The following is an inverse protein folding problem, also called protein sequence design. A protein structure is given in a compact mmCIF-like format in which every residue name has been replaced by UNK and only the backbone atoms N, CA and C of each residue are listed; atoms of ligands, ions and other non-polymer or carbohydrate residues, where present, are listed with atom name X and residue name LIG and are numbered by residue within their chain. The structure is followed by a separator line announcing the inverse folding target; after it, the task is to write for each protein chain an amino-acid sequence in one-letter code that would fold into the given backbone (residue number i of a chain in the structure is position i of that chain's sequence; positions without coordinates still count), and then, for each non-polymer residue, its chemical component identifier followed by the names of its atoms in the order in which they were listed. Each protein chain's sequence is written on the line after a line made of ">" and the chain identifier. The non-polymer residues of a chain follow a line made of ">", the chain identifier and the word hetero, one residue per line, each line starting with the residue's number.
data_IF_678243161034
#
_entry.id   IF_678243161034
#
_cell.length_a   1.000
_cell.length_b   1.000
_cell.length_c   1.000
_cell.angle_alpha   90.00
_cell.angle_beta   90.00
_cell.angle_gamma   90.00
#
_symmetry.space_group_name_H-M   'P 1'
#
loop_
_entity.id
_entity.type
_entity.pdbx_description
1 polymer ?
#
# COMPACT_ATOMS: atom_id res chain seq x y z
N UNK A 1 -3.51 -21.85 -10.22
CA UNK A 1 -4.14 -20.47 -10.16
C UNK A 1 -2.90 -19.88 -9.17
N UNK A 2 -3.70 -18.31 -9.94
CA UNK A 2 -2.41 -16.83 -8.87
C UNK A 2 -3.71 -16.14 -8.92
N UNK A 3 -3.73 -15.76 -7.42
CA UNK A 3 -4.89 -14.69 -6.95
C UNK A 3 -4.10 -13.46 -6.40
N UNK A 4 -4.47 -12.48 -7.33
CA UNK A 4 -3.45 -11.12 -7.29
C UNK A 4 -5.25 -10.22 -6.66
N UNK A 5 -5.45 -9.70 -4.83
CA UNK A 5 -6.00 -9.31 -4.75
C UNK A 5 -6.13 -7.72 -4.32
N UNK A 6 -6.38 -6.54 -4.40
CA UNK A 6 -5.98 -5.36 -4.19
C UNK A 6 -7.31 -5.01 -3.39
N UNK A 7 -6.55 -4.31 -2.16
CA UNK A 7 -7.77 -3.98 -1.35
C UNK A 7 -8.65 -4.72 -0.60
N UNK A 8 -7.72 -5.69 -0.16
CA UNK A 8 -8.96 -7.07 0.57
C UNK A 8 -9.19 -6.75 1.78
N UNK A 9 -8.85 -5.71 2.49
CA UNK A 9 -9.87 -4.99 3.71
C UNK A 9 -10.69 -4.09 3.28
N UNK A 10 -11.22 -3.82 2.03
CA UNK A 10 -12.58 -2.96 1.53
C UNK A 10 -13.24 -3.53 2.39
N UNK A 11 -13.82 -4.44 2.70
CA UNK A 11 -14.90 -4.75 3.34
C UNK A 11 -15.18 -4.23 5.06
N UNK A 12 -14.18 -4.72 5.96
CA UNK A 12 -13.98 -4.37 7.01
C UNK A 12 -13.52 -2.65 7.55
N UNK A 13 -13.50 -1.74 6.45
CA UNK A 13 -12.89 -0.42 6.10
C UNK A 13 -14.22 0.50 6.17
N UNK A 14 -15.17 0.03 5.01
CA UNK A 14 -16.48 0.73 4.69
C UNK A 14 -17.90 -0.08 5.33
N UNK A 15 -17.76 -1.62 5.96
CA UNK A 15 -18.68 -1.81 6.49
C UNK A 15 -18.14 -2.28 8.06
N UNK A 16 -17.55 -1.34 8.63
CA UNK A 16 -16.88 -1.95 9.74
C UNK A 16 -18.38 -2.37 10.98
N UNK A 17 -19.17 -1.62 10.93
CA UNK A 17 -20.68 -1.97 11.55
C UNK A 17 -21.28 -3.28 10.80
N UNK A 18 -21.12 -3.59 10.31
CA UNK A 18 -21.84 -5.20 9.25
C UNK A 18 -20.65 -6.29 10.01
N UNK A 19 -20.46 -6.48 11.29
CA UNK A 19 -20.16 -7.70 11.81
C UNK A 19 -20.25 -9.19 10.93
N UNK A 20 -21.68 -9.14 10.28
CA UNK A 20 -21.85 -10.15 9.81
C UNK A 20 -21.28 -10.50 8.13
N UNK A 21 -20.63 -9.59 7.69
CA UNK A 21 -20.46 -9.48 6.50
C UNK A 21 -18.95 -9.47 6.61
N UNK A 22 -18.81 -9.22 7.41
CA UNK A 22 -16.62 -9.37 8.01
C UNK A 22 -16.73 -10.59 8.11
N UNK A 23 -17.62 -11.08 9.31
CA UNK A 23 -17.41 -12.69 9.38
C UNK A 23 -17.40 -13.57 8.34
N UNK A 24 -18.83 -13.22 7.39
CA UNK A 24 -18.70 -13.82 6.23
C UNK A 24 -17.71 -14.00 5.10
N UNK A 25 -17.05 -12.74 5.02
CA UNK A 25 -15.90 -12.48 4.11
C UNK A 25 -14.70 -13.07 4.58
N UNK A 26 -14.45 -12.90 5.85
CA UNK A 26 -13.56 -13.27 6.43
C UNK A 26 -13.21 -15.28 6.84
N UNK A 27 -14.56 -15.63 6.56
CA UNK A 27 -14.84 -17.23 6.45
C UNK A 27 -14.55 -17.76 4.93
N UNK A 28 -14.95 -17.08 3.63
CA UNK A 28 -14.44 -16.80 2.39
C UNK A 28 -13.11 -17.13 2.37
N UNK A 29 -12.46 -15.84 2.38
CA UNK A 29 -11.11 -16.00 2.49
C UNK A 29 -10.47 -17.32 3.39
N UNK A 30 -11.16 -17.55 4.30
CA UNK A 30 -10.45 -19.33 4.80
C UNK A 30 -10.90 -20.30 3.81
N UNK A 31 -12.26 -20.21 3.64
CA UNK A 31 -12.10 -21.41 2.47
C UNK A 31 -11.54 -21.57 1.21
N UNK A 32 -11.69 -20.49 0.72
CA UNK A 32 -10.75 -20.28 -0.10
C UNK A 32 -9.19 -20.96 0.09
N UNK A 33 -8.55 -20.03 0.36
CA UNK A 33 -7.15 -20.20 1.24
C UNK A 33 -6.68 -21.39 1.70
N UNK A 34 -7.62 -21.68 2.64
CA UNK A 34 -6.61 -23.06 3.82
C UNK A 34 -7.58 -24.28 3.53
N UNK A 35 -8.55 -24.39 2.51
CA UNK A 35 -9.13 -25.66 2.52
C UNK A 35 -8.10 -26.51 1.61
N UNK A 36 -8.02 -27.82 1.78
CA UNK A 36 -7.08 -28.53 1.45
C UNK A 36 -7.33 -28.97 -0.10
N UNK A 37 -8.54 -28.41 -0.41
CA UNK A 37 -9.38 -29.66 -1.72
C UNK A 37 -9.22 -28.37 -2.36
N UNK A 38 -9.10 -26.69 -2.38
CA UNK A 38 -8.65 -26.09 -3.09
C UNK A 38 -7.03 -25.04 -3.22
N UNK A 39 -6.74 -25.15 -2.31
CA UNK A 39 -5.31 -24.87 -2.00
C UNK A 39 -4.54 -25.62 -2.80
N UNK A 40 -4.47 -27.09 -2.97
CA UNK A 40 -3.85 -27.87 -4.05
C UNK A 40 -3.87 -27.35 -4.97
N UNK A 41 -4.80 -26.24 -5.80
CA UNK A 41 -4.92 -25.51 -7.17
C UNK A 41 -4.23 -24.23 -7.36
N UNK A 42 -3.91 -23.72 -5.95
CA UNK A 42 -3.38 -22.55 -6.49
C UNK A 42 -2.10 -22.44 -5.96
N UNK A 43 -1.57 -21.59 -6.78
CA UNK A 43 0.18 -21.94 -6.64
C UNK A 43 0.62 -20.19 -6.20
N UNK A 44 0.09 -19.51 -5.81
CA UNK A 44 0.17 -18.14 -5.46
C UNK A 44 -0.88 -17.32 -4.72
N UNK A 45 -0.82 -16.38 -3.59
CA UNK A 45 -1.81 -15.79 -3.53
C UNK A 45 -0.73 -14.09 -3.31
N UNK A 46 -1.73 -13.45 -3.60
CA UNK A 46 -0.66 -12.06 -3.36
C UNK A 46 -1.58 -10.58 -3.19
N UNK A 47 -2.30 -10.43 -1.45
CA UNK A 47 -2.86 -9.41 -1.68
C UNK A 47 -2.36 -7.98 -1.07
N UNK A 48 -3.22 -7.10 -1.65
CA UNK A 48 -2.68 -5.87 -0.90
C UNK A 48 -3.66 -5.02 -0.26
N UNK A 49 -3.42 -4.27 0.99
CA UNK A 49 -4.72 -3.61 1.95
C UNK A 49 -3.75 -2.72 2.16
N UNK A 50 -4.59 -1.75 3.66
CA UNK A 50 -4.12 -0.55 4.21
C UNK A 50 -4.24 -1.41 5.75
N UNK A 51 -4.91 -2.29 6.09
CA UNK A 51 -4.92 -2.69 7.16
C UNK A 51 -4.25 -3.91 7.34
N UNK A 52 -3.67 -4.21 8.53
CA UNK A 52 -3.50 -5.39 8.91
C UNK A 52 -4.19 -7.00 9.09
N UNK A 53 -3.52 -8.26 8.58
CA UNK A 53 -4.21 -9.05 8.22
C UNK A 53 -5.13 -9.29 10.11
N UNK A 54 -3.53 -9.38 10.83
CA UNK A 54 -3.91 -9.55 12.28
C UNK A 54 -5.10 -8.88 13.11
N UNK A 55 -5.45 -7.23 12.65
CA UNK A 55 -6.48 -6.61 13.47
C UNK A 55 -7.87 -7.65 13.47
N UNK A 56 -8.40 -7.94 11.88
CA UNK A 56 -9.56 -8.67 12.18
C UNK A 56 -9.67 -10.48 11.86
N UNK A 57 -8.68 -10.89 12.02
CA UNK A 57 -8.65 -12.35 12.57
C UNK A 57 -8.37 -12.32 13.49
N UNK A 58 -8.81 -13.38 14.11
CA UNK A 58 -8.85 -14.52 15.22
C UNK A 58 -7.67 -15.31 14.67
N UNK A 59 -6.75 -15.02 15.74
CA UNK A 59 -5.72 -15.81 15.49
C UNK A 59 -5.04 -16.92 14.48
N UNK A 60 -5.74 -17.46 14.21
CA UNK A 60 -6.44 -18.43 13.55
C UNK A 60 -6.48 -18.51 12.47
N UNK A 61 -7.42 -17.81 11.92
CA UNK A 61 -7.82 -17.56 10.82
C UNK A 61 -7.69 -17.65 9.18
N UNK A 62 -6.76 -16.21 9.56
CA UNK A 62 -5.87 -16.28 8.16
C UNK A 62 -4.50 -15.85 8.20
N UNK A 63 -4.13 -17.03 9.29
CA UNK A 63 -2.31 -17.17 9.57
C UNK A 63 -1.44 -18.23 8.37
N UNK A 64 -1.86 -18.18 7.24
CA UNK A 64 -1.39 -18.65 5.94
C UNK A 64 -0.20 -17.84 5.12
N UNK A 65 -0.52 -16.47 5.58
CA UNK A 65 0.02 -15.69 4.49
C UNK A 65 1.35 -14.67 5.51
N UNK A 66 2.00 -14.54 4.47
CA UNK A 66 3.10 -13.60 5.31
C UNK A 66 2.97 -12.23 4.76
N UNK A 67 2.97 -11.59 6.11
CA UNK A 67 2.46 -10.11 5.87
C UNK A 67 3.62 -9.40 6.23
N UNK A 68 4.02 -8.29 4.62
CA UNK A 68 4.55 -7.23 5.07
C UNK A 68 4.44 -6.01 5.22
N UNK A 69 5.11 -5.14 6.03
CA UNK A 69 4.62 -3.49 6.14
C UNK A 69 5.86 -2.72 5.81
N UNK A 70 5.71 -1.52 6.39
CA UNK A 70 6.48 -0.58 6.05
C UNK A 70 7.53 -0.90 7.12
N UNK A 71 7.47 -1.31 8.14
CA UNK A 71 8.56 -2.03 9.33
C UNK A 71 8.67 -3.10 8.95
N UNK A 72 8.72 -4.50 8.68
CA UNK A 72 8.91 -5.58 8.11
C UNK A 72 8.53 -5.86 6.86
N UNK A 73 9.28 -5.22 5.61
CA UNK A 73 9.20 -5.34 3.87
C UNK A 73 9.86 -6.18 3.28
N UNK A 74 10.81 -6.72 4.13
CA UNK A 74 11.54 -7.36 3.32
C UNK A 74 10.96 -8.61 2.90
N UNK A 75 11.42 -9.39 1.51
CA UNK A 75 12.46 -8.67 0.44
C UNK A 75 11.70 -8.22 -0.70
N UNK A 76 10.22 -7.67 -0.26
CA UNK A 76 9.56 -6.84 -1.39
C UNK A 76 9.70 -5.31 -1.37
N UNK A 77 10.71 -4.74 -0.75
CA UNK A 77 10.87 -3.28 -0.63
C UNK A 77 11.11 -2.51 -1.97
N UNK A 78 11.29 -3.01 -2.61
CA UNK A 78 11.75 -2.68 -3.95
C UNK A 78 10.76 -2.46 -5.26
N UNK A 79 9.41 -3.00 -4.84
CA UNK A 79 8.56 -3.36 -5.58
C UNK A 79 7.08 -2.18 -5.04
N UNK A 80 7.56 -1.94 -4.25
CA UNK A 80 6.57 -1.12 -3.94
C UNK A 80 6.82 0.60 -3.84
N UNK A 81 6.98 0.89 -4.73
CA UNK A 81 7.31 1.90 -5.26
C UNK A 81 8.28 1.83 -6.45
N UNK A 82 8.64 3.47 -6.97
CA UNK A 82 10.05 3.04 -7.89
C UNK A 82 11.16 3.58 -7.05
N UNK A 83 12.27 2.67 -7.50
CA UNK A 83 13.48 3.25 -6.99
C UNK A 83 14.33 4.37 -7.90
N UNK A 84 15.24 4.46 -7.09
CA UNK A 84 15.90 5.83 -7.65
C UNK A 84 16.63 5.56 -8.51
N UNK A 85 16.81 3.97 -8.97
CA UNK A 85 17.54 4.22 -10.66
C UNK A 85 16.31 4.03 -11.58
N UNK A 86 14.99 3.57 -11.64
CA UNK A 86 14.22 3.67 -12.29
C UNK A 86 13.62 4.78 -12.59
N UNK A 87 13.50 5.82 -11.76
CA UNK A 87 13.24 7.60 -11.53
C UNK A 87 13.64 8.19 -12.47
N UNK A 88 15.48 7.64 -12.82
CA UNK A 88 16.70 8.15 -12.97
C UNK A 88 16.76 7.95 -14.69
N UNK A 89 16.22 6.38 -14.89
CA UNK A 89 15.75 5.86 -16.24
C UNK A 89 14.70 6.39 -16.93
N UNK A 90 13.61 6.89 -15.78
CA UNK A 90 12.80 8.15 -16.52
C UNK A 90 12.61 8.83 -17.17
N UNK A 91 13.73 9.92 -16.18
CA UNK A 91 13.95 10.93 -16.20
C UNK A 91 14.93 11.13 -17.67
N UNK A 92 15.75 10.22 -17.63
CA UNK A 92 16.49 10.05 -19.21
C UNK A 92 15.66 9.68 -20.05
N UNK A 93 14.64 9.21 -20.28
CA UNK A 93 13.77 8.74 -21.56
C UNK A 93 12.96 9.79 -21.67
N UNK A 94 12.88 10.12 -20.65
CA UNK A 94 11.75 12.02 -21.53
C UNK A 94 12.35 13.52 -21.23
N UNK A 95 13.97 13.19 -20.98
CA UNK A 95 14.66 14.51 -20.83
C UNK A 95 13.74 15.16 -19.95
N UNK A 96 13.93 15.03 -18.31
CA UNK A 96 13.91 15.61 -17.55
C UNK A 96 15.04 16.02 -16.27
N UNK A 97 14.92 16.91 -15.57
CA UNK A 97 15.93 17.20 -14.50
C UNK A 97 15.19 16.25 -13.14
N UNK A 98 16.41 15.01 -12.75
CA UNK A 98 16.26 14.25 -11.59
C UNK A 98 16.18 14.89 -10.80
N UNK A 99 17.28 16.03 -10.41
CA UNK A 99 17.07 16.62 -9.42
C UNK A 99 16.15 17.50 -8.95
N UNK A 100 15.37 17.91 -9.50
CA UNK A 100 14.44 18.33 -9.50
C UNK A 100 13.34 17.23 -9.00
N UNK A 101 12.40 15.76 -9.76
CA UNK A 101 12.36 15.11 -8.89
C UNK A 101 12.66 14.49 -8.08
N UNK A 102 13.60 14.76 -7.62
CA UNK A 102 14.58 13.66 -6.30
C UNK A 102 13.97 14.57 -4.90
N UNK A 103 14.17 16.36 -5.35
CA UNK A 103 13.02 17.12 -4.37
C UNK A 103 11.94 16.62 -4.09
N UNK A 104 11.33 16.47 -5.20
CA UNK A 104 9.59 16.79 -4.83
C UNK A 104 8.83 15.07 -4.68
N UNK A 105 9.49 14.43 -4.90
CA UNK A 105 9.01 12.89 -4.40
C UNK A 105 9.64 11.95 -4.05
N UNK A 106 11.07 12.15 -3.72
CA UNK A 106 11.60 11.66 -2.83
C UNK A 106 10.87 11.29 -1.62
N UNK A 107 10.19 10.08 -1.25
CA UNK A 107 9.18 9.55 -0.43
C UNK A 107 9.87 8.66 1.03
N UNK A 108 9.90 7.70 0.71
CA UNK A 108 10.06 6.50 1.98
C UNK A 108 11.62 5.99 1.37
N UNK A 109 11.99 6.06 3.07
CA UNK A 109 13.33 4.30 2.82
C UNK A 109 12.57 3.50 3.46
N UNK A 110 12.89 2.45 2.60
CA UNK A 110 12.79 0.78 3.52
C UNK A 110 14.07 0.08 3.36
N UNK A 111 14.40 -0.67 4.45
CA UNK A 111 15.45 -0.94 4.01
C UNK A 111 16.59 -0.75 3.65
N UNK A 112 17.25 1.04 3.75
CA UNK A 112 18.31 1.98 3.30
C UNK A 112 17.70 1.88 1.51
N UNK A 113 16.92 1.12 0.57
CA UNK A 113 16.28 1.52 -0.50
C UNK A 113 15.40 3.18 -0.83
N UNK A 114 15.89 3.98 -1.11
CA UNK A 114 15.14 5.01 -1.60
C UNK A 114 13.96 4.96 -2.57
N UNK A 115 12.88 5.06 -2.21
CA UNK A 115 11.40 5.05 -2.75
C UNK A 115 10.99 5.96 -3.02
N UNK A 116 10.26 6.09 -4.21
CA UNK A 116 9.07 7.43 -5.00
C UNK A 116 7.94 6.96 -5.35
N UNK A 117 7.35 8.01 -5.37
CA UNK A 117 6.06 7.90 -5.01
C UNK A 117 5.05 7.16 -6.94
N UNK A 118 4.87 6.86 -7.40
CA UNK A 118 5.09 6.08 -8.92
C UNK A 118 4.20 6.97 -9.71
N UNK A 119 2.76 7.48 -9.06
CA UNK A 119 1.90 8.15 -9.63
C UNK A 119 2.34 9.54 -10.20
N UNK A 120 2.95 9.98 -8.83
CA UNK A 120 3.92 11.29 -8.83
C UNK A 120 4.87 11.51 -9.46
N UNK A 121 5.74 10.70 -9.53
CA UNK A 121 6.60 10.50 -10.88
C UNK A 121 6.56 10.77 -12.15
N UNK A 122 5.58 9.59 -12.42
CA UNK A 122 5.21 9.62 -13.73
C UNK A 122 4.32 10.80 -14.35
N UNK A 123 2.93 11.83 -13.69
CA UNK A 123 2.70 12.91 -13.67
C UNK A 123 3.52 13.55 -13.85
N UNK A 124 4.62 13.79 -13.21
CA UNK A 124 5.77 15.31 -13.41
C UNK A 124 6.49 14.82 -14.97
N UNK A 125 6.90 13.25 -15.01
CA UNK A 125 7.96 13.02 -15.95
C UNK A 125 7.29 13.34 -17.02
N UNK A 126 5.52 13.27 -17.84
CA UNK A 126 4.96 13.28 -18.77
C UNK A 126 4.73 14.91 -19.00
N UNK A 127 4.32 15.26 -18.02
CA UNK A 127 3.74 16.64 -17.79
C UNK A 127 4.79 17.66 -17.84
N UNK A 128 6.43 17.74 -17.92
CA UNK A 128 7.28 18.13 -17.33
C UNK A 128 7.00 19.06 -16.41
N UNK A 129 6.31 19.19 -15.37
CA UNK A 129 5.94 20.08 -14.16
C UNK A 129 5.76 19.13 -12.92
N UNK A 130 6.92 19.77 -11.96
CA UNK A 130 6.53 19.29 -10.78
C UNK A 130 5.44 20.09 -9.59
N UNK A 131 4.38 19.12 -9.22
CA UNK A 131 3.44 19.69 -8.44
C UNK A 131 2.88 18.60 -7.51
N UNK A 132 1.83 18.86 -6.82
CA UNK A 132 1.48 18.02 -5.94
C UNK A 132 0.65 17.10 -6.69
N UNK A 133 0.81 15.71 -6.90
CA UNK A 133 0.04 14.90 -7.61
C UNK A 133 -1.08 14.13 -6.74
N UNK A 134 -0.42 13.75 -5.50
CA UNK A 134 -0.62 12.72 -4.56
C UNK A 134 -2.57 12.94 -4.08
N UNK A 135 -2.22 14.55 -3.38
CA UNK A 135 -3.59 15.02 -2.67
C UNK A 135 -4.89 14.69 -3.18
N UNK A 136 -4.61 13.97 -5.12
CA UNK A 136 -5.74 13.86 -5.86
C UNK A 136 -6.51 12.45 -5.81
N UNK A 137 -5.87 11.72 -4.93
CA UNK A 137 -6.03 9.89 -4.84
C UNK A 137 -7.03 9.86 -3.71
N UNK A 138 -8.22 9.12 -4.08
CA UNK A 138 -9.16 8.75 -2.79
C UNK A 138 -8.59 7.98 -2.01
N UNK A 139 -7.02 7.85 -1.81
CA UNK A 139 -6.75 6.94 -0.94
C UNK A 139 -6.52 8.08 0.51
N UNK A 140 -6.24 9.19 0.13
CA UNK A 140 -6.18 10.23 1.74
C UNK A 140 -7.55 10.17 2.40
N UNK A 141 -8.69 9.90 1.74
CA UNK A 141 -9.94 10.10 2.23
C UNK A 141 -9.76 8.92 3.34
N UNK A 142 -9.94 7.64 2.83
CA UNK A 142 -9.25 6.28 3.53
C UNK A 142 -8.38 6.94 4.99
N UNK A 143 -7.41 7.13 4.39
CA UNK A 143 -6.29 7.17 5.94
C UNK A 143 -6.49 8.33 6.50
N UNK A 144 -7.39 9.10 6.06
CA UNK A 144 -8.23 10.78 7.19
C UNK A 144 -8.68 10.28 7.78
N UNK A 145 -10.02 9.43 7.63
CA UNK A 145 -10.96 8.67 8.33
C UNK A 145 -10.02 7.76 9.82
N UNK A 146 -8.95 6.97 9.45
CA UNK A 146 -8.56 6.50 10.02
C UNK A 146 -7.36 7.34 11.05
N UNK A 147 -7.47 8.55 10.69
CA UNK A 147 -6.42 9.76 11.40
C UNK A 147 -7.04 9.94 12.35
N UNK A 148 -8.47 10.47 12.32
CA UNK A 148 -9.42 11.33 13.21
C UNK A 148 -9.69 10.58 14.50
N UNK A 149 -9.68 8.81 14.37
CA UNK A 149 -9.66 8.42 15.71
C UNK A 149 -8.69 8.55 16.96
N UNK A 150 -7.70 9.22 16.50
CA UNK A 150 -6.26 9.46 17.59
C UNK A 150 -5.87 10.95 17.79
N UNK A 151 -6.82 11.64 18.19
CA UNK A 151 -7.13 12.56 18.27
C UNK A 151 -5.67 13.60 18.74
N UNK A 152 -4.58 12.91 19.16
CA UNK A 152 -3.68 13.69 20.12
C UNK A 152 -2.30 13.62 19.73
N UNK A 153 -1.79 12.48 18.69
CA UNK A 153 -0.23 12.00 18.80
C UNK A 153 -0.04 12.41 17.01
N UNK A 154 -0.68 12.35 16.10
CA UNK A 154 -0.53 12.31 14.89
C UNK A 154 -0.97 13.67 13.95
N UNK A 155 -0.99 14.51 14.47
CA UNK A 155 -1.41 15.66 14.14
C UNK A 155 -0.21 16.51 13.86
N UNK A 156 0.71 15.86 14.65
CA UNK A 156 2.21 16.72 14.96
C UNK A 156 3.40 16.18 13.74
N UNK A 157 3.03 15.17 13.39
CA UNK A 157 3.50 14.51 12.62
C UNK A 157 3.19 14.77 10.98
N UNK A 158 2.13 14.74 10.74
CA UNK A 158 2.13 15.26 9.10
C UNK A 158 2.10 16.72 9.22
N UNK A 159 1.74 17.93 10.14
CA UNK A 159 2.45 18.88 9.57
C UNK A 159 3.74 19.07 10.05
N UNK A 160 5.11 18.20 10.05
CA UNK A 160 6.03 18.48 10.10
C UNK A 160 6.36 18.11 8.57
N UNK A 161 5.58 17.50 7.99
CA UNK A 161 6.69 16.79 6.65
C UNK A 161 5.68 17.38 5.22
N UNK A 162 4.98 18.60 5.91
CA UNK A 162 4.27 18.86 4.76
C UNK A 162 4.70 20.41 4.31
N UNK A 163 5.87 20.66 5.29
CA UNK A 163 6.55 22.09 4.50
C UNK A 163 7.78 21.82 4.54
#
# INVERSE_FOLDING_TARGET
>A
FIFLIDEWDVIYREQEYNTKLCDEYTELLRNLFKSSNVSSCIDLVYMTGILPIRRYSTQSTLNMFTEHDMLDSFPIESYVGFTEDEVIGLCNKYNRDFNEIKKWYKGYILNGISLYNPISVVEAVLRGKCKDYWVQTSAIESVTNYMNYDHGALKGIITRNIL
#
